data_IF_159696590136
#
_entry.id   IF_159696590136
#
_cell.length_a   1.000
_cell.length_b   1.000
_cell.length_c   1.000
_cell.angle_alpha   90.00
_cell.angle_beta   90.00
_cell.angle_gamma   90.00
#
_symmetry.space_group_name_H-M   'P 1'
#
loop_
_entity.id
_entity.type
_entity.pdbx_description
1 polymer ?
#
# COMPACT_ATOMS: atom_id res chain seq x y z
N UNK A 1 -1.43 -20.09 23.18
CA UNK A 1 -2.61 -20.22 21.65
C UNK A 1 -2.42 -18.72 20.86
N UNK A 2 -2.81 -19.22 19.67
CA UNK A 2 -3.02 -17.90 19.06
C UNK A 2 -4.29 -17.79 18.60
N UNK A 3 -4.19 -16.24 17.80
CA UNK A 3 -6.06 -16.42 17.83
C UNK A 3 -6.01 -17.12 16.33
N UNK A 4 -7.74 -17.57 16.75
CA UNK A 4 -8.03 -18.16 15.66
C UNK A 4 -7.84 -17.88 14.32
N UNK A 5 -8.30 -16.65 13.56
CA UNK A 5 -7.85 -16.15 12.42
C UNK A 5 -6.86 -16.25 11.92
N UNK A 6 -5.90 -16.03 12.91
CA UNK A 6 -4.26 -16.11 12.71
C UNK A 6 -3.82 -17.57 12.19
N UNK A 7 -4.28 -18.50 13.13
CA UNK A 7 -4.37 -20.08 13.20
C UNK A 7 -4.76 -20.54 11.67
N UNK A 8 -5.88 -19.85 11.28
CA UNK A 8 -6.67 -20.38 10.00
C UNK A 8 -6.11 -19.89 8.98
N UNK A 9 -5.20 -18.31 8.86
CA UNK A 9 -4.25 -17.89 7.90
C UNK A 9 -3.13 -18.50 7.86
N UNK A 10 -2.50 -19.42 8.95
CA UNK A 10 -1.19 -19.99 8.89
C UNK A 10 -1.85 -21.65 8.15
N UNK A 11 -2.59 -21.94 8.17
CA UNK A 11 -2.85 -22.98 7.58
C UNK A 11 -3.41 -23.26 6.46
N UNK A 12 -3.74 -21.92 5.86
CA UNK A 12 -4.40 -21.37 4.34
C UNK A 12 -3.49 -21.84 3.32
N UNK A 13 -3.73 -22.69 2.49
CA UNK A 13 -2.51 -23.33 1.48
C UNK A 13 -1.83 -22.36 0.69
N UNK A 14 -2.74 -20.89 0.58
CA UNK A 14 -2.26 -19.81 0.27
C UNK A 14 -1.00 -19.33 0.82
N UNK A 15 -1.18 -19.13 1.84
CA UNK A 15 -0.03 -18.70 3.05
C UNK A 15 1.65 -18.60 2.85
N UNK A 16 1.75 -17.54 3.12
CA UNK A 16 3.76 -17.45 2.76
C UNK A 16 4.44 -18.28 1.29
N UNK A 17 3.14 -18.68 0.30
CA UNK A 17 4.02 -18.98 -1.15
C UNK A 17 4.64 -18.32 -1.66
N UNK A 18 5.23 -17.16 -1.87
CA UNK A 18 5.81 -16.27 -1.71
C UNK A 18 7.40 -16.44 -1.02
N UNK A 19 7.20 -16.84 0.25
CA UNK A 19 7.91 -16.88 1.36
C UNK A 19 8.56 -17.85 0.73
N UNK A 20 7.87 -19.16 0.52
CA UNK A 20 8.12 -20.60 0.23
C UNK A 20 9.01 -20.62 -1.16
N UNK A 21 8.40 -19.69 -2.34
CA UNK A 21 9.40 -19.88 -3.47
C UNK A 21 10.39 -18.98 -3.43
N UNK A 22 10.79 -18.48 -2.26
CA UNK A 22 11.99 -18.03 -2.28
C UNK A 22 12.93 -18.50 -1.12
N UNK A 23 12.36 -19.17 -0.29
CA UNK A 23 13.37 -20.04 0.20
C UNK A 23 13.68 -21.34 -0.75
N UNK A 24 12.71 -22.22 -1.28
CA UNK A 24 13.08 -22.66 -2.04
C UNK A 24 14.02 -22.39 -3.55
N UNK A 25 14.10 -20.90 -4.12
CA UNK A 25 15.18 -20.45 -4.62
C UNK A 25 16.65 -20.38 -4.49
N UNK A 26 16.75 -20.00 -3.17
CA UNK A 26 17.73 -20.00 -2.35
C UNK A 26 18.08 -21.62 -2.78
N UNK A 27 17.37 -22.45 -1.82
CA UNK A 27 17.92 -23.88 -1.93
C UNK A 27 18.64 -24.30 -3.21
N UNK A 28 17.94 -23.83 -4.43
CA UNK A 28 18.09 -24.24 -5.48
C UNK A 28 19.55 -23.74 -6.44
N UNK A 29 19.39 -22.23 -5.98
CA UNK A 29 20.66 -21.44 -6.12
C UNK A 29 21.85 -22.24 -5.72
N UNK A 30 21.54 -22.78 -4.46
CA UNK A 30 22.86 -23.29 -3.48
C UNK A 30 22.93 -24.90 -4.15
N UNK A 31 22.30 -25.43 -5.00
CA UNK A 31 22.37 -27.14 -5.12
C UNK A 31 22.84 -26.64 -6.54
N UNK A 32 22.29 -26.00 -7.65
CA UNK A 32 22.82 -25.75 -9.16
C UNK A 32 23.76 -24.59 -9.58
N UNK A 33 24.02 -23.83 -8.84
CA UNK A 33 24.56 -22.79 -8.88
C UNK A 33 23.75 -21.26 -9.47
N UNK A 34 24.67 -19.97 -8.48
CA UNK A 34 23.83 -18.84 -8.62
C UNK A 34 23.43 -18.63 -10.11
N UNK A 35 24.05 -18.94 -11.13
CA UNK A 35 23.95 -18.51 -12.65
C UNK A 35 22.69 -20.03 -13.63
N UNK A 36 22.65 -20.49 -12.60
CA UNK A 36 21.52 -21.49 -13.42
C UNK A 36 20.21 -21.39 -13.04
N UNK A 37 19.52 -20.30 -11.61
CA UNK A 37 18.66 -20.13 -11.04
C UNK A 37 18.30 -19.16 -11.43
N UNK A 38 16.93 -18.60 -12.06
CA UNK A 38 16.24 -17.31 -12.41
C UNK A 38 15.40 -17.54 -11.70
N UNK A 39 15.79 -16.34 -10.66
CA UNK A 39 14.18 -16.92 -9.57
C UNK A 39 13.73 -15.33 -9.43
N UNK A 40 12.52 -15.21 -9.98
CA UNK A 40 11.22 -14.44 -9.83
C UNK A 40 10.47 -14.54 -8.94
N UNK A 41 10.76 -14.88 -7.39
CA UNK A 41 10.06 -15.05 -6.43
C UNK A 41 9.60 -14.13 -5.50
N UNK A 42 10.95 -12.80 -5.53
CA UNK A 42 10.74 -11.77 -5.19
C UNK A 42 11.50 -10.49 -5.72
N UNK A 43 10.66 -9.47 -6.20
CA UNK A 43 11.54 -8.01 -6.56
C UNK A 43 11.83 -7.55 -5.41
N UNK A 44 13.34 -7.92 -5.55
CA UNK A 44 14.52 -7.23 -4.72
C UNK A 44 15.01 -6.02 -5.80
N UNK A 45 14.96 -4.82 -5.03
CA UNK A 45 16.30 -3.66 -5.81
C UNK A 45 17.78 -4.47 -6.29
N UNK A 46 17.94 -4.02 -7.32
CA UNK A 46 19.32 -4.39 -7.85
C UNK A 46 20.05 -2.96 -7.79
N UNK A 47 19.56 -2.05 -7.53
CA UNK A 47 20.58 -0.34 -7.49
C UNK A 47 20.74 -0.52 -5.60
N UNK A 48 22.01 0.04 -5.69
CA UNK A 48 22.16 0.63 -4.47
C UNK A 48 21.49 1.41 -3.61
N UNK A 49 20.84 2.38 -2.87
CA UNK A 49 20.56 4.08 -2.71
C UNK A 49 21.39 5.10 -3.15
N UNK A 50 20.93 5.83 -3.25
CA UNK A 50 21.86 6.91 -3.66
C UNK A 50 22.89 7.30 -2.78
N UNK A 51 24.06 7.50 -3.39
CA UNK A 51 24.78 8.38 -2.10
C UNK A 51 24.36 9.26 -1.21
N UNK A 52 23.55 10.54 -1.10
CA UNK A 52 22.99 10.90 -0.60
C UNK A 52 22.36 10.84 0.62
N UNK A 53 21.18 8.98 0.33
CA UNK A 53 20.92 8.56 1.90
C UNK A 53 21.39 8.15 2.67
N UNK A 54 22.56 7.23 2.26
CA UNK A 54 23.64 7.47 3.21
C UNK A 54 24.99 8.46 4.03
N UNK A 55 24.97 9.16 3.18
CA UNK A 55 25.42 10.62 3.69
C UNK A 55 24.32 10.73 5.02
N UNK A 56 23.52 10.75 4.52
CA UNK A 56 22.26 11.63 5.52
C UNK A 56 22.34 10.46 6.95
N UNK A 57 22.22 9.35 6.53
CA UNK A 57 22.23 8.30 7.92
C UNK A 57 23.16 8.44 8.94
N UNK A 58 24.40 8.62 8.00
CA UNK A 58 25.82 8.78 8.86
C UNK A 58 25.71 10.11 9.90
N UNK A 59 25.31 11.47 8.51
CA UNK A 59 25.13 12.55 9.62
C UNK A 59 24.52 12.32 10.82
N UNK A 60 23.13 11.95 10.62
CA UNK A 60 21.79 11.90 11.75
C UNK A 60 22.82 11.18 12.86
N UNK A 61 22.75 9.93 12.31
CA UNK A 61 23.65 8.66 13.41
C UNK A 61 24.52 9.63 14.37
N UNK A 62 25.42 10.51 13.74
CA UNK A 62 26.18 11.34 15.00
C UNK A 62 26.01 12.48 15.55
N UNK A 63 24.13 12.86 15.05
CA UNK A 63 24.07 13.75 16.22
C UNK A 63 24.15 13.93 17.36
N UNK A 64 24.35 15.03 18.30
CA UNK A 64 24.57 15.30 19.60
C UNK A 64 23.44 16.13 19.80
N UNK A 65 23.00 16.50 19.16
CA UNK A 65 22.01 18.00 19.89
C UNK A 65 21.38 17.04 21.04
N UNK A 66 20.89 17.74 22.15
CA UNK A 66 20.34 17.21 23.27
C UNK A 66 18.79 16.92 22.70
N UNK A 67 18.26 16.06 23.25
CA UNK A 67 16.96 15.56 22.67
C UNK A 67 16.80 14.88 20.98
N UNK A 68 17.67 14.79 20.14
CA UNK A 68 17.74 14.23 18.68
C UNK A 68 16.85 12.84 18.43
N UNK A 69 17.34 12.43 19.63
CA UNK A 69 16.96 10.81 19.92
C UNK A 69 15.81 11.02 20.55
N UNK A 70 14.96 11.87 20.91
CA UNK A 70 13.67 11.39 21.67
C UNK A 70 12.80 11.17 21.37
N UNK A 71 11.48 11.25 21.76
CA UNK A 71 10.07 11.16 21.30
C UNK A 71 9.98 12.44 20.98
N UNK A 72 9.35 11.87 19.52
CA UNK A 72 8.93 12.97 18.66
C UNK A 72 7.49 13.13 18.39
N UNK A 73 6.43 14.05 17.47
CA UNK A 73 4.62 13.55 18.02
C UNK A 73 4.87 12.60 17.01
N UNK A 74 3.48 11.95 17.14
CA UNK A 74 2.74 10.75 16.93
C UNK A 74 2.39 11.23 15.12
N UNK A 75 2.77 12.07 14.96
CA UNK A 75 2.47 12.29 13.08
C UNK A 75 4.19 12.68 12.47
N UNK A 76 4.68 12.43 13.12
CA UNK A 76 5.89 13.14 12.86
C UNK A 76 6.97 14.09 13.18
N UNK A 77 8.52 14.51 13.42
CA UNK A 77 8.88 15.80 13.44
C UNK A 77 8.34 16.76 11.94
N UNK A 78 8.06 17.92 12.15
CA UNK A 78 7.14 18.54 11.60
C UNK A 78 7.99 19.29 10.47
N UNK A 79 9.70 19.17 10.81
CA UNK A 79 10.36 19.43 9.90
C UNK A 79 10.28 18.62 8.45
N UNK A 80 9.98 17.31 8.56
CA UNK A 80 9.74 15.85 7.96
C UNK A 80 8.55 16.42 6.93
N UNK A 81 7.30 16.49 7.65
CA UNK A 81 5.79 16.97 7.21
C UNK A 81 6.35 18.17 6.43
N UNK A 82 6.60 18.76 6.46
CA UNK A 82 6.74 20.02 5.86
C UNK A 82 7.53 19.93 4.65
N UNK A 83 8.51 19.24 4.52
CA UNK A 83 9.27 18.58 3.37
C UNK A 83 8.69 17.41 2.06
N UNK A 84 8.06 16.14 2.65
CA UNK A 84 6.74 15.79 2.21
C UNK A 84 5.44 16.17 1.49
N UNK A 85 5.35 17.74 2.08
CA UNK A 85 4.20 18.29 1.71
C UNK A 85 4.68 19.29 0.23
N UNK A 86 6.08 20.11 0.55
CA UNK A 86 6.69 20.33 -0.46
C UNK A 86 7.06 19.97 -1.65
N UNK A 87 7.45 18.60 -1.62
CA UNK A 87 7.80 17.31 -2.32
C UNK A 87 6.08 17.09 -3.40
N UNK A 88 5.17 16.90 -2.53
CA UNK A 88 3.43 16.68 -2.99
C UNK A 88 3.65 17.82 -4.06
N UNK A 89 3.12 19.02 -3.62
CA UNK A 89 3.33 20.41 -4.56
C UNK A 89 4.27 20.39 -5.61
N UNK A 90 5.26 20.03 -5.56
CA UNK A 90 6.02 20.35 -6.63
C UNK A 90 6.39 19.25 -7.75
N UNK A 91 6.23 17.72 -7.48
CA UNK A 91 5.46 16.63 -8.04
C UNK A 91 3.98 16.68 -8.59
N UNK A 92 2.78 17.02 -7.90
CA UNK A 92 1.63 16.15 -8.35
C UNK A 92 0.79 17.89 -8.59
N UNK A 93 1.94 19.06 -7.95
CA UNK A 93 0.93 20.22 -7.91
C UNK A 93 -0.11 20.84 -7.09
N UNK A 94 -0.42 19.27 -6.05
CA UNK A 94 -1.50 19.31 -5.21
C UNK A 94 -0.70 20.58 -3.93
N UNK A 95 -1.70 21.27 -2.79
CA UNK A 95 -0.91 21.89 -1.98
C UNK A 95 -1.52 21.21 -0.94
N UNK A 96 -1.18 20.18 -0.09
CA UNK A 96 -1.14 19.19 1.09
C UNK A 96 -1.27 20.48 2.38
N UNK A 97 -1.73 20.68 2.92
CA UNK A 97 -1.33 21.03 3.97
C UNK A 97 -0.54 20.28 5.19
N UNK A 98 0.81 21.14 5.66
CA UNK A 98 1.98 19.80 5.90
C UNK A 98 0.74 19.13 7.68
N UNK A 99 -0.26 19.52 8.11
CA UNK A 99 -0.78 19.34 9.32
C UNK A 99 -1.28 17.74 8.56
N UNK A 100 -1.45 17.34 7.58
CA UNK A 100 -2.42 16.51 6.76
C UNK A 100 -1.46 15.43 6.56
N UNK A 101 -0.26 16.06 7.00
CA UNK A 101 0.95 14.56 6.60
C UNK A 101 0.95 13.84 7.42
N UNK A 102 1.55 12.06 7.57
CA UNK A 102 1.80 11.75 9.07
C UNK A 102 3.12 11.22 8.17
N UNK A 103 4.07 10.94 8.63
CA UNK A 103 5.16 10.09 9.03
C UNK A 103 4.58 8.75 9.45
N UNK A 104 5.00 7.69 8.67
CA UNK A 104 4.90 5.71 8.85
C UNK A 104 6.20 5.26 9.07
N UNK A 105 6.85 3.92 9.14
CA UNK A 105 7.55 3.00 8.92
C UNK A 105 7.39 2.64 7.66
N UNK A 106 7.08 3.47 6.26
CA UNK A 106 6.83 2.39 5.29
C UNK A 106 5.18 2.47 4.74
N UNK A 107 5.15 1.97 4.02
CA UNK A 107 3.51 1.87 3.24
C UNK A 107 3.09 0.87 4.22
N UNK A 108 3.32 -0.27 4.14
CA UNK A 108 2.69 -1.11 4.92
C UNK A 108 2.19 -0.56 6.05
N UNK A 109 3.11 0.09 6.91
CA UNK A 109 2.45 1.01 7.99
C UNK A 109 1.15 1.91 7.70
N UNK A 110 1.57 2.78 7.44
CA UNK A 110 0.96 4.26 6.81
C UNK A 110 -0.73 3.30 6.21
N UNK A 111 -0.31 1.97 5.09
CA UNK A 111 -2.19 1.58 4.72
C UNK A 111 -2.65 0.87 6.16
N UNK A 112 -1.74 0.14 7.07
CA UNK A 112 -2.79 -0.42 8.45
C UNK A 112 -3.16 1.01 9.60
N UNK A 113 -2.66 2.27 9.66
CA UNK A 113 -2.96 3.06 10.05
C UNK A 113 -4.23 4.05 9.33
N UNK A 114 -4.33 3.62 7.72
CA UNK A 114 -5.70 4.57 7.31
C UNK A 114 -6.50 3.48 7.45
N UNK A 115 -6.32 2.09 7.29
CA UNK A 115 -7.54 0.97 7.34
C UNK A 115 -8.01 0.87 9.16
N UNK A 116 -7.13 1.02 10.20
CA UNK A 116 -7.80 1.40 11.53
C UNK A 116 -8.44 2.67 11.53
N UNK A 117 -8.08 3.66 10.72
CA UNK A 117 -9.04 4.76 11.15
C UNK A 117 -10.04 5.43 10.29
N UNK A 118 -10.52 4.40 9.36
CA UNK A 118 -11.12 4.66 7.89
C UNK A 118 -12.32 3.14 8.31
N UNK A 119 -12.12 1.97 8.92
CA UNK A 119 -12.97 1.20 8.66
C UNK A 119 -13.53 0.76 10.31
N UNK A 120 -14.98 0.45 9.80
CA UNK A 120 -15.64 -0.13 11.11
C UNK A 120 -15.72 -2.06 11.05
N UNK A 121 -15.69 -2.64 11.84
CA UNK A 121 -15.90 -4.36 11.27
C UNK A 121 -16.91 -4.45 10.44
N UNK A 122 -16.90 -4.93 9.54
CA UNK A 122 -17.54 -5.28 8.18
C UNK A 122 -17.67 -4.29 7.56
N UNK A 123 -17.18 -3.47 7.26
CA UNK A 123 -17.06 -2.27 6.11
C UNK A 123 -16.12 -3.07 5.36
N UNK A 124 -16.11 -2.64 4.10
CA UNK A 124 -15.97 -3.17 3.25
C UNK A 124 -14.89 -2.07 2.19
N UNK A 125 -13.48 -2.76 1.67
CA UNK A 125 -12.65 -2.00 0.65
C UNK A 125 -12.91 -3.08 -0.58
N UNK A 126 -12.75 -2.49 -2.17
CA UNK A 126 -12.99 -2.46 -2.97
C UNK A 126 -11.33 -2.41 -3.32
N UNK A 127 -10.73 -3.70 -3.87
CA UNK A 127 -9.31 -3.75 -4.75
C UNK A 127 -9.70 -4.63 -6.10
N UNK A 128 -8.72 -3.93 -7.08
CA UNK A 128 -8.80 -4.06 -8.40
C UNK A 128 -7.43 -4.82 -8.33
N UNK A 129 -8.33 -6.51 -9.24
CA UNK A 129 -6.92 -7.56 -9.11
C UNK A 129 -6.52 -7.87 -10.59
N UNK A 130 -5.28 -8.04 -11.07
CA UNK A 130 -4.38 -8.27 -9.51
C UNK A 130 -3.96 -7.30 -8.77
N UNK A 131 -3.95 -8.05 -7.28
CA UNK A 131 -3.30 -7.13 -6.44
C UNK A 131 -2.01 -7.24 -5.46
N UNK A 132 -1.52 -6.18 -4.55
CA UNK A 132 -0.98 -7.14 -3.98
C UNK A 132 -1.23 -7.74 -2.51
N UNK A 133 -0.91 -8.78 -2.49
CA UNK A 133 -1.65 -9.78 -1.54
C UNK A 133 -1.56 -9.12 0.04
N UNK A 134 -0.73 -8.42 0.45
CA UNK A 134 -0.62 -8.12 1.62
C UNK A 134 -1.95 -7.05 2.24
N UNK A 135 -2.89 -6.35 1.15
CA UNK A 135 -3.81 -5.50 1.35
C UNK A 135 -4.70 -6.58 2.21
N UNK A 136 -4.82 -8.00 2.22
CA UNK A 136 -5.56 -9.18 2.49
C UNK A 136 -5.35 -8.79 4.43
N UNK A 137 -4.12 -8.70 4.46
CA UNK A 137 -4.05 -8.77 5.97
C UNK A 137 -4.13 -7.04 6.50
N UNK A 138 -4.18 -6.34 5.96
CA UNK A 138 -3.85 -4.69 6.26
C UNK A 138 -5.17 -4.57 6.38
N UNK A 139 -6.46 -4.99 5.36
CA UNK A 139 -7.94 -4.65 5.87
C UNK A 139 -8.29 -5.61 6.64
N UNK A 140 -8.33 -6.83 7.07
CA UNK A 140 -8.63 -7.94 7.91
C UNK A 140 -7.76 -7.45 9.24
N UNK A 141 -6.79 -6.93 9.14
CA UNK A 141 -6.00 -6.50 10.99
C UNK A 141 -7.60 -5.81 11.62
N UNK A 142 -8.17 -4.97 10.71
CA UNK A 142 -9.17 -3.87 11.54
C UNK A 142 -10.68 -4.22 10.96
N UNK A 143 -10.96 -6.03 11.26
CA UNK A 143 -12.08 -6.60 10.66
C UNK A 143 -12.87 -5.98 9.77
N UNK A 144 -12.12 -5.40 8.43
CA UNK A 144 -12.98 -5.11 7.35
C UNK A 144 -12.56 -6.22 6.42
N UNK A 145 -13.68 -5.79 5.27
CA UNK A 145 -13.96 -7.14 4.12
C UNK A 145 -13.01 -6.52 2.93
N UNK A 146 -12.51 -7.47 2.21
CA UNK A 146 -12.39 -7.09 0.93
C UNK A 146 -13.11 -7.26 -0.28
N UNK A 147 -13.21 -6.73 -1.72
CA UNK A 147 -14.17 -6.79 -2.40
C UNK A 147 -13.37 -6.89 -3.44
N UNK A 148 -13.46 -8.06 -4.09
CA UNK A 148 -11.87 -8.24 -5.40
C UNK A 148 -12.77 -7.92 -6.26
N UNK A 149 -12.14 -7.06 -7.62
CA UNK A 149 -13.13 -6.11 -8.02
C UNK A 149 -11.97 -7.07 -9.62
N UNK A 150 -12.43 -7.60 -10.49
CA UNK A 150 -11.42 -7.72 -11.73
C UNK A 150 -11.43 -6.57 -12.65
N UNK A 151 -9.90 -6.51 -12.90
CA UNK A 151 -9.85 -5.25 -14.11
C UNK A 151 -9.68 -5.92 -15.44
N UNK A 152 -9.60 -5.04 -16.20
CA UNK A 152 -10.18 -5.50 -17.71
C UNK A 152 -8.89 -6.21 -18.27
N UNK A 153 -8.79 -7.16 -19.49
CA UNK A 153 -7.75 -7.45 -20.08
C UNK A 153 -6.25 -7.01 -20.10
N UNK A 154 -6.23 -5.82 -20.19
CA UNK A 154 -4.98 -5.02 -20.09
C UNK A 154 -4.75 -4.31 -18.92
N UNK A 155 -5.12 -5.02 -17.94
CA UNK A 155 -5.25 -4.63 -16.53
C UNK A 155 -5.29 -3.15 -15.73
N UNK A 156 -6.12 -2.37 -16.99
CA UNK A 156 -6.95 -1.10 -16.49
C UNK A 156 -7.92 -1.39 -15.71
N UNK A 157 -8.24 -0.37 -14.89
CA UNK A 157 -9.07 0.02 -13.91
C UNK A 157 -10.45 0.06 -14.93
N UNK A 158 -11.66 -0.98 -14.17
CA UNK A 158 -13.08 -1.21 -14.36
C UNK A 158 -14.11 -0.66 -13.63
N UNK A 159 -13.59 0.87 -13.80
CA UNK A 159 -15.06 1.61 -13.53
C UNK A 159 -16.22 1.14 -13.25
N UNK A 160 -17.02 1.01 -14.13
CA UNK A 160 -18.37 -0.46 -13.61
C UNK A 160 -18.14 -1.09 -13.17
N UNK A 161 -16.92 -2.45 -13.49
CA UNK A 161 -17.24 -2.61 -12.50
C UNK A 161 -17.15 -2.53 -11.50
N UNK A 162 -16.33 -1.79 -10.95
CA UNK A 162 -16.32 -1.09 -9.40
C UNK A 162 -17.75 -0.39 -9.12
N UNK A 163 -18.18 0.10 -9.68
CA UNK A 163 -19.57 0.59 -9.59
C UNK A 163 -20.66 -0.36 -9.17
N UNK A 164 -20.28 -1.39 -9.75
CA UNK A 164 -21.32 -2.57 -9.71
C UNK A 164 -20.98 -3.12 -8.68
N UNK A 165 -19.93 -3.47 -7.83
CA UNK A 165 -19.15 -3.75 -6.81
C UNK A 165 -19.69 -2.85 -5.46
N UNK A 166 -20.20 -1.40 -5.34
CA UNK A 166 -20.12 -0.57 -4.46
C UNK A 166 -21.74 -0.79 -3.49
N UNK A 167 -21.36 -1.11 -2.33
CA UNK A 167 -22.46 -1.44 -1.77
C UNK A 167 -22.51 -0.27 -0.42
N UNK A 168 -23.61 -0.31 0.96
CA UNK A 168 -23.88 0.66 1.60
C UNK A 168 -22.66 0.53 2.74
N UNK A 169 -21.81 -0.76 2.65
CA UNK A 169 -20.53 -1.07 3.53
C UNK A 169 -19.36 -0.60 3.08
N UNK A 170 -19.25 -0.32 1.47
CA UNK A 170 -17.77 0.30 1.26
C UNK A 170 -17.53 1.66 1.73
N UNK A 171 -16.45 1.59 2.49
CA UNK A 171 -15.44 2.18 3.16
C UNK A 171 -14.39 2.88 2.12
N UNK A 172 -13.49 2.48 1.44
CA UNK A 172 -12.65 2.64 0.31
C UNK A 172 -12.36 2.25 -1.17
N UNK A 173 -11.99 2.49 -1.69
CA UNK A 173 -11.27 1.59 -3.23
C UNK A 173 -9.58 1.89 -2.87
N UNK A 174 -9.24 0.79 -2.78
CA UNK A 174 -7.70 0.99 -2.94
C UNK A 174 -7.22 0.69 -3.82
N UNK A 175 -6.07 1.69 -4.44
CA UNK A 175 -5.37 1.35 -6.06
C UNK A 175 -3.92 1.38 -5.60
N UNK A 176 -3.37 0.66 -6.95
CA UNK A 176 -1.76 0.74 -6.54
C UNK A 176 -1.38 1.24 -7.78
N UNK A 177 -0.69 2.31 -8.12
CA UNK A 177 0.04 2.68 -9.45
C UNK A 177 1.66 3.34 -9.12
N UNK A 178 2.57 2.91 -9.79
CA UNK A 178 2.47 1.56 -10.55
C UNK A 178 1.83 0.27 -10.04
N UNK A 179 1.29 -0.32 -10.45
CA UNK A 179 0.57 -1.83 -9.86
C UNK A 179 1.40 -3.00 -9.53
N UNK A 180 1.51 -3.33 -8.99
CA UNK A 180 2.23 -4.64 -8.03
C UNK A 180 0.68 -5.97 -8.15
N UNK A 181 0.92 -6.85 -9.12
CA UNK A 181 2.23 -7.39 -9.64
C UNK A 181 2.39 -7.44 -11.22
N UNK A 182 1.35 -6.17 -11.74
CA UNK A 182 1.04 -5.97 -13.31
C UNK A 182 2.14 -5.02 -13.77
N UNK A 183 2.56 -4.09 -13.26
CA UNK A 183 3.53 -2.83 -13.65
C UNK A 183 2.52 -1.90 -14.19
N UNK A 184 1.23 -2.02 -14.22
CA UNK A 184 0.48 -1.07 -14.98
C UNK A 184 0.27 0.01 -14.03
N UNK A 185 0.68 1.09 -15.10
CA UNK A 185 0.24 3.03 -14.56
C UNK A 185 -1.03 3.37 -14.94
N UNK A 186 -2.14 3.85 -14.26
CA UNK A 186 -3.39 3.72 -14.38
C UNK A 186 -2.88 5.10 -14.88
N UNK A 187 -4.00 5.61 -15.79
CA UNK A 187 -4.36 7.14 -16.57
C UNK A 187 -5.02 7.72 -16.14
N UNK A 188 -4.87 9.08 -15.96
CA UNK A 188 -5.75 9.81 -15.61
C UNK A 188 -6.76 10.13 -15.67
N UNK A 189 -7.48 9.54 -16.97
CA UNK A 189 -8.73 9.48 -17.51
C UNK A 189 -9.50 8.27 -16.68
N UNK A 190 -8.69 6.78 -16.16
CA UNK A 190 -8.77 5.84 -15.45
C UNK A 190 -9.24 6.03 -13.74
N UNK A 191 -8.59 7.44 -13.42
CA UNK A 191 -8.34 7.80 -11.81
C UNK A 191 -9.52 8.67 -11.61
N UNK A 192 -9.95 9.39 -12.91
CA UNK A 192 -10.84 10.28 -13.05
C UNK A 192 -12.36 9.77 -13.14
N UNK A 193 -12.66 8.31 -13.93
CA UNK A 193 -13.61 8.04 -14.03
C UNK A 193 -13.98 6.93 -12.75
N UNK A 194 -12.81 6.36 -12.15
CA UNK A 194 -12.79 5.83 -10.58
C UNK A 194 -13.63 7.35 -9.78
N UNK A 195 -12.91 8.33 -10.05
CA UNK A 195 -13.25 9.50 -9.31
C UNK A 195 -14.88 9.69 -9.13
N UNK A 196 -15.66 9.78 -10.27
CA UNK A 196 -16.87 10.59 -10.91
C UNK A 196 -17.61 9.21 -9.90
N UNK A 197 -17.54 7.92 -10.63
CA UNK A 197 -18.20 6.76 -9.84
C UNK A 197 -18.09 7.00 -8.73
N UNK A 198 -17.37 6.69 -7.78
CA UNK A 198 -17.82 7.40 -5.92
C UNK A 198 -18.07 8.48 -5.94
N UNK A 199 -18.20 9.69 -6.80
CA UNK A 199 -18.81 10.75 -6.05
C UNK A 199 -20.09 10.38 -6.50
N UNK A 200 -20.74 10.01 -7.81
CA UNK A 200 -22.01 9.71 -8.22
C UNK A 200 -23.00 8.70 -7.17
N UNK A 201 -21.87 7.93 -6.46
CA UNK A 201 -22.50 6.73 -5.59
C UNK A 201 -22.47 7.81 -4.00
N UNK A 202 -21.91 8.68 -3.93
CA UNK A 202 -21.68 9.64 -2.59
C UNK A 202 -23.23 10.44 -2.56
N UNK A 203 -23.39 10.88 -3.93
CA UNK A 203 -24.34 12.22 -4.11
C UNK A 203 -25.90 11.20 -3.78
N UNK A 204 -25.66 9.94 -4.37
CA UNK A 204 -27.01 9.36 -3.61
C UNK A 204 -27.29 8.74 -3.07
N UNK A 205 -26.33 8.58 -1.87
CA UNK A 205 -26.49 7.57 -0.86
C UNK A 205 -26.21 8.25 0.57
N UNK A 206 -25.29 9.84 -0.05
CA UNK A 206 -24.83 10.54 1.27
C UNK A 206 -23.43 9.83 2.09
N UNK A 207 -22.85 8.47 1.21
CA UNK A 207 -21.69 7.70 1.44
C UNK A 207 -20.94 8.03 0.60
N UNK A 208 -19.78 8.53 0.89
CA UNK A 208 -18.57 8.48 -0.23
C UNK A 208 -17.36 8.06 0.42
N UNK A 209 -17.17 6.93 -0.53
CA UNK A 209 -16.25 5.95 -0.44
C UNK A 209 -14.83 6.57 -0.56
N UNK A 210 -13.33 6.43 0.35
CA UNK A 210 -12.23 6.92 -0.15
C UNK A 210 -11.71 6.47 -0.95
N UNK A 211 -10.62 7.49 -2.11
CA UNK A 211 -9.92 6.58 -2.78
C UNK A 211 -8.36 6.44 -1.58
N UNK A 212 -7.94 5.52 -1.47
CA UNK A 212 -6.46 5.33 -1.11
C UNK A 212 -5.71 4.70 -2.37
N UNK A 213 -4.80 5.40 -2.54
CA UNK A 213 -3.68 5.34 -3.75
C UNK A 213 -2.48 4.76 -2.91
N UNK A 214 -1.97 3.90 -3.12
CA UNK A 214 -0.46 3.48 -2.59
C UNK A 214 0.47 3.21 -3.84
N UNK A 215 1.34 4.23 -3.79
CA UNK A 215 2.26 4.85 -4.91
C UNK A 215 3.66 5.03 -4.23
N UNK A 216 4.81 4.35 -5.17
CA UNK A 216 5.98 4.20 -5.28
C UNK A 216 7.09 5.51 -5.35
#
# INVERSE_FOLDING_TARGET
MIAKHIDDILKSPSNGVIRKMFEEGAMLKKQFGEDKVYDFSLGNPDLDPPKEVLKAIKKYSKEKTQGCHGYMSNAGYQSAREAMAAKTKKEQGIDVPWQNVVMACGAGSALNITMKALLNAGDEVIVPCPYFTEYDHYIHNHNGEIVRVKTKEDFSLDAQAIKDALTEKTAAVLINSPNNPTGRIYSDDEVKALADVLKEWGDKTGRYPYIISDEL
#
